data_IF_675234222944
#
_entry.id   IF_675234222944
#
_cell.length_a   1.000
_cell.length_b   1.000
_cell.length_c   1.000
_cell.angle_alpha   90.00
_cell.angle_beta   90.00
_cell.angle_gamma   90.00
#
_symmetry.space_group_name_H-M   'P 1'
#
loop_
_entity.id
_entity.type
_entity.pdbx_description
1 polymer ?
#
# COMPACT_ATOMS: atom_id res chain seq x y z
N UNK A 1 -11.49 -2.13 9.89
CA UNK A 1 -11.75 -3.60 10.47
C UNK A 1 -11.44 -4.34 8.91
N UNK A 2 -10.66 -5.28 8.93
CA UNK A 2 -10.54 -6.39 8.02
C UNK A 2 -11.23 -7.48 8.05
N UNK A 3 -12.16 -8.12 7.13
CA UNK A 3 -12.95 -9.00 6.45
C UNK A 3 -11.79 -9.87 5.98
N UNK A 4 -11.37 -11.62 6.23
CA UNK A 4 -11.03 -11.95 5.42
C UNK A 4 -12.35 -13.33 5.16
N UNK A 5 -12.70 -12.84 3.30
CA UNK A 5 -13.58 -13.94 3.16
C UNK A 5 -12.77 -15.68 2.44
N UNK A 6 -11.62 -15.22 2.43
CA UNK A 6 -10.88 -16.54 1.91
C UNK A 6 -9.52 -16.85 2.22
N UNK A 7 -9.48 -17.61 2.75
CA UNK A 7 -8.10 -17.91 3.69
C UNK A 7 -7.00 -18.76 2.64
N UNK A 8 -5.56 -18.66 2.44
CA UNK A 8 -4.98 -19.39 1.42
C UNK A 8 -4.84 -20.99 1.22
N UNK A 9 -5.09 -20.73 3.16
CA UNK A 9 -4.38 -22.35 3.61
C UNK A 9 -5.56 -23.25 3.38
N UNK A 10 -6.75 -22.84 2.65
CA UNK A 10 -8.23 -23.38 2.67
C UNK A 10 -8.65 -23.41 0.79
N UNK A 11 -8.30 -22.39 0.47
CA UNK A 11 -8.93 -22.00 -1.32
C UNK A 11 -7.77 -22.17 -1.73
N UNK A 12 -6.23 -21.84 -1.86
CA UNK A 12 -5.14 -21.59 -2.27
C UNK A 12 -5.12 -20.12 -2.94
N UNK A 13 -5.82 -18.92 -2.29
CA UNK A 13 -5.99 -17.88 -2.37
C UNK A 13 -6.48 -16.96 -1.27
N UNK A 14 -5.95 -16.30 -0.78
CA UNK A 14 -6.66 -15.03 0.24
C UNK A 14 -7.67 -13.58 -0.50
N UNK A 15 -8.48 -13.74 0.18
CA UNK A 15 -9.30 -12.31 -0.28
C UNK A 15 -9.74 -12.19 1.04
N UNK A 16 -9.95 -10.57 1.08
CA UNK A 16 -10.09 -9.30 2.14
C UNK A 16 -10.06 -8.20 1.66
N UNK A 17 -11.50 -7.09 2.41
CA UNK A 17 -11.97 -6.21 2.02
C UNK A 17 -12.10 -5.43 3.63
N UNK A 18 -11.53 -4.15 3.56
CA UNK A 18 -11.49 -3.45 4.62
C UNK A 18 -11.86 -2.06 4.74
N UNK A 19 -13.11 -2.16 4.98
CA UNK A 19 -13.50 -0.79 4.71
C UNK A 19 -12.33 0.24 5.84
N UNK A 20 -12.39 1.65 5.33
CA UNK A 20 -11.78 2.65 6.33
C UNK A 20 -12.57 4.17 6.00
N UNK A 21 -12.55 4.84 7.40
CA UNK A 21 -13.04 5.95 7.09
C UNK A 21 -12.52 6.61 7.68
N UNK A 22 -11.62 7.85 7.16
CA UNK A 22 -10.33 8.76 7.25
C UNK A 22 -11.28 9.97 7.52
N UNK A 23 -11.09 10.59 8.74
CA UNK A 23 -11.97 11.79 9.13
C UNK A 23 -10.48 12.89 9.51
N UNK A 24 -10.50 14.14 9.37
CA UNK A 24 -9.68 15.37 10.09
C UNK A 24 -10.59 15.93 11.18
N UNK A 25 -10.21 15.30 12.81
CA UNK A 25 -10.57 16.03 13.80
C UNK A 25 -9.95 17.47 13.69
N UNK A 26 -9.14 18.17 13.34
CA UNK A 26 -8.48 19.36 13.46
C UNK A 26 -8.70 19.84 12.13
N UNK A 27 -8.92 20.73 12.07
CA UNK A 27 -8.72 21.65 10.89
C UNK A 27 -7.66 22.37 10.68
N UNK A 28 -6.87 22.76 11.71
CA UNK A 28 -5.32 22.85 11.80
C UNK A 28 -4.50 22.38 10.56
N UNK A 29 -4.42 21.03 10.61
CA UNK A 29 -3.61 20.11 9.84
C UNK A 29 -4.15 20.37 8.43
N UNK A 30 -5.22 20.80 8.23
CA UNK A 30 -5.56 21.31 6.83
C UNK A 30 -5.15 22.25 6.36
N UNK A 31 -5.34 23.19 7.67
CA UNK A 31 -4.56 24.77 7.06
C UNK A 31 -2.73 24.91 6.61
N UNK A 32 -2.31 23.60 7.19
CA UNK A 32 -0.84 23.44 7.35
C UNK A 32 -0.26 22.06 6.02
N UNK A 33 -1.39 21.87 5.14
CA UNK A 33 -1.12 20.79 4.20
C UNK A 33 -0.72 19.69 4.47
N UNK A 34 -1.00 19.24 6.05
CA UNK A 34 -0.87 17.93 6.64
C UNK A 34 -1.76 16.97 5.95
N UNK A 35 -3.14 17.78 6.03
CA UNK A 35 -3.87 17.08 5.63
C UNK A 35 -5.20 17.12 4.58
N UNK A 36 -5.79 16.94 3.59
CA UNK A 36 -6.52 17.02 2.51
C UNK A 36 -8.13 17.04 3.46
N UNK A 37 -8.71 18.33 2.99
CA UNK A 37 -9.92 18.59 3.79
C UNK A 37 -11.18 17.27 3.30
N UNK A 38 -11.62 17.12 4.48
CA UNK A 38 -12.87 16.34 4.42
C UNK A 38 -12.97 14.77 4.91
N UNK A 39 -13.57 14.35 5.13
CA UNK A 39 -13.41 12.73 5.13
C UNK A 39 -13.94 11.87 4.38
N UNK A 40 -12.85 10.75 4.02
CA UNK A 40 -12.59 10.16 2.71
C UNK A 40 -13.11 8.60 3.63
N UNK A 41 -13.91 8.26 2.66
CA UNK A 41 -14.51 6.77 2.88
C UNK A 41 -13.35 6.01 1.96
N UNK A 42 -13.13 4.94 1.89
CA UNK A 42 -12.52 3.69 0.81
C UNK A 42 -12.67 2.40 1.65
N UNK A 43 -13.33 1.80 0.29
CA UNK A 43 -13.24 0.20 0.88
C UNK A 43 -12.28 -0.55 -0.54
N UNK A 44 -11.33 -0.77 0.54
CA UNK A 44 -9.69 -1.52 -0.75
C UNK A 44 -10.23 -2.72 -0.65
N UNK A 45 -10.27 -4.08 -1.29
CA UNK A 45 -10.13 -5.22 -1.70
C UNK A 45 -8.69 -5.68 -1.67
N UNK A 46 -8.44 -6.48 -0.98
CA UNK A 46 -7.01 -7.11 -1.29
C UNK A 46 -7.29 -8.59 -1.60
N UNK A 47 -6.40 -9.33 -2.70
CA UNK A 47 -6.30 -10.23 -3.12
C UNK A 47 -5.14 -11.12 -3.15
N UNK A 48 -4.55 -11.94 -2.04
CA UNK A 48 -3.06 -12.38 -1.85
C UNK A 48 -3.18 -13.62 -2.36
N UNK A 49 -1.77 -14.07 -3.57
CA UNK A 49 -1.53 -15.80 -3.63
C UNK A 49 -0.28 -15.78 -3.67
N UNK A 50 0.15 -17.16 -3.28
CA UNK A 50 1.58 -17.27 -2.88
C UNK A 50 1.69 -18.84 -3.74
N UNK A 51 2.54 -18.65 -4.10
CA UNK A 51 3.11 -19.88 -5.60
C UNK A 51 4.82 -19.91 -5.32
N UNK A 52 5.06 -20.89 -4.19
CA UNK A 52 5.93 -21.15 -3.72
C UNK A 52 7.17 -20.02 -2.87
N UNK A 53 7.97 -19.73 -3.98
CA UNK A 53 8.63 -18.38 -3.45
C UNK A 53 7.93 -17.12 -4.13
N UNK A 54 7.39 -17.19 -4.69
CA UNK A 54 6.47 -15.80 -5.34
C UNK A 54 5.27 -15.27 -4.52
N UNK A 55 5.07 -14.41 -4.01
CA UNK A 55 3.74 -14.13 -3.22
C UNK A 55 3.41 -12.55 -4.58
N UNK A 56 2.31 -12.79 -4.65
CA UNK A 56 1.81 -11.82 -5.45
C UNK A 56 0.09 -11.35 -4.48
N UNK A 57 0.06 -9.75 -4.25
CA UNK A 57 -0.97 -9.04 -3.85
C UNK A 57 -1.99 -8.17 -4.78
N UNK A 58 -2.72 -8.24 -4.94
CA UNK A 58 -3.25 -7.26 -5.76
C UNK A 58 -4.21 -6.01 -4.78
N UNK A 59 -4.98 -5.12 -4.77
CA UNK A 59 -5.29 -4.23 -3.77
C UNK A 59 -6.02 -2.88 -4.70
N UNK A 60 -7.26 -3.01 -4.57
CA UNK A 60 -8.32 -2.41 -5.50
C UNK A 60 -9.23 -1.98 -4.89
N UNK A 61 -9.71 -0.34 -5.30
CA UNK A 61 -11.32 0.08 -4.61
C UNK A 61 -11.41 1.24 -4.67
N UNK A 62 -12.95 1.26 -4.53
CA UNK A 62 -13.63 2.94 -4.74
C UNK A 62 -12.78 3.85 -3.55
N UNK A 63 -12.47 4.80 -3.53
CA UNK A 63 -12.25 5.79 -2.71
C UNK A 63 -13.17 7.05 -2.65
N UNK A 64 -14.09 7.33 -1.73
CA UNK A 64 -14.74 8.07 -1.69
C UNK A 64 -14.96 9.69 -1.12
N UNK A 65 -14.80 10.85 -1.27
CA UNK A 65 -13.95 11.94 -0.81
C UNK A 65 -15.12 12.72 -0.20
N UNK A 66 -15.38 12.98 0.55
CA UNK A 66 -16.89 14.47 1.18
C UNK A 66 -16.07 15.69 -0.02
N UNK A 67 -15.07 16.33 0.06
CA UNK A 67 -14.77 17.55 -0.51
C UNK A 67 -13.41 16.89 -1.75
N UNK A 68 -14.21 16.71 -2.40
CA UNK A 68 -13.21 16.26 -4.13
C UNK A 68 -14.25 15.44 -5.07
N UNK A 69 -13.33 14.88 -5.78
CA UNK A 69 -14.29 14.00 -6.88
C UNK A 69 -13.93 12.31 -6.27
N UNK A 70 -14.25 11.07 -6.29
CA UNK A 70 -14.34 10.06 -5.95
C UNK A 70 -13.06 9.73 -6.96
N UNK A 71 -12.37 8.63 -6.32
CA UNK A 71 -10.88 8.33 -7.04
C UNK A 71 -11.17 6.72 -7.02
N UNK A 72 -10.56 6.19 -7.82
CA UNK A 72 -9.65 4.44 -7.95
C UNK A 72 -8.80 4.07 -7.22
N UNK A 73 -8.54 3.21 -6.14
CA UNK A 73 -7.25 3.12 -5.83
C UNK A 73 -6.65 1.81 -6.50
N UNK A 74 -5.89 1.40 -6.97
CA UNK A 74 -4.99 0.12 -7.68
C UNK A 74 -3.93 0.03 -7.09
N UNK A 75 -3.31 -1.02 -6.79
CA UNK A 75 -2.13 -1.41 -6.67
C UNK A 75 -1.59 -2.78 -6.71
N UNK A 76 -0.56 -3.30 -6.81
CA UNK A 76 0.11 -4.62 -7.18
C UNK A 76 1.49 -4.57 -6.03
N UNK A 77 1.42 -5.98 -5.52
CA UNK A 77 2.96 -6.01 -4.78
C UNK A 77 3.39 -7.56 -4.79
N UNK A 78 4.47 -7.30 -5.78
CA UNK A 78 4.46 -8.85 -5.86
C UNK A 78 6.01 -8.87 -4.91
N UNK A 79 6.07 -10.29 -3.73
CA UNK A 79 7.18 -10.50 -2.74
C UNK A 79 7.73 -11.63 -3.60
N UNK A 80 9.10 -11.79 -3.27
CA UNK A 80 9.64 -12.98 -3.63
C UNK A 80 10.94 -13.41 -2.73
N UNK A 81 10.57 -15.04 -1.82
CA UNK A 81 11.70 -15.17 -1.29
C UNK A 81 12.86 -15.84 -1.66
N UNK A 82 14.35 -14.63 -1.68
CA UNK A 82 15.62 -15.03 -2.29
C UNK A 82 16.25 -16.44 -1.11
N UNK A 83 15.68 -16.04 0.26
CA UNK A 83 16.27 -16.76 1.12
C UNK A 83 15.14 -17.02 2.43
N UNK A 84 15.19 -17.79 2.66
CA UNK A 84 14.48 -18.23 4.23
C UNK A 84 14.15 -17.54 4.94
N UNK A 85 15.27 -16.08 5.32
CA UNK A 85 15.19 -14.93 6.01
C UNK A 85 15.00 -13.81 5.84
N UNK A 86 15.23 -13.83 4.08
CA UNK A 86 15.25 -12.60 2.78
C UNK A 86 14.21 -12.88 1.95
N UNK A 87 13.21 -11.86 1.98
CA UNK A 87 12.24 -11.39 1.17
C UNK A 87 12.05 -10.59 0.51
N UNK A 88 12.23 -10.50 -1.06
CA UNK A 88 12.44 -8.89 -1.55
C UNK A 88 10.57 -8.84 -1.97
N UNK A 89 10.33 -7.17 -1.63
CA UNK A 89 9.20 -7.01 -2.14
C UNK A 89 9.10 -5.72 -3.45
N UNK A 90 8.14 -5.75 -4.37
CA UNK A 90 7.93 -4.86 -5.08
C UNK A 90 6.70 -4.52 -5.56
N UNK A 91 6.00 -3.23 -5.24
CA UNK A 91 5.12 -2.74 -5.06
C UNK A 91 4.66 -1.54 -6.15
N UNK A 92 3.85 -1.86 -7.01
CA UNK A 92 3.43 -0.55 -7.85
C UNK A 92 1.92 -0.05 -7.77
N UNK A 93 1.91 0.75 -7.22
CA UNK A 93 0.38 1.61 -6.61
C UNK A 93 0.10 2.58 -7.93
N UNK A 94 -0.79 2.92 -8.09
CA UNK A 94 -1.53 3.95 -8.96
C UNK A 94 -2.87 4.55 -8.50
N UNK A 95 -3.08 5.85 -8.62
CA UNK A 95 -4.54 6.37 -8.33
C UNK A 95 -4.68 6.79 -9.18
N UNK A 96 -5.68 5.90 -9.86
CA UNK A 96 -6.71 6.79 -10.95
C UNK A 96 -8.14 7.60 -10.53
N UNK A 97 -7.55 8.57 -10.61
CA UNK A 97 -8.95 9.86 -10.80
C UNK A 97 -10.08 9.95 -11.76
N UNK A 98 -11.15 9.76 -11.67
CA UNK A 98 -12.12 9.43 -12.66
C UNK A 98 -12.00 10.23 -13.54
N UNK A 99 -10.85 11.24 -14.06
CA UNK A 99 -10.86 12.22 -15.18
C UNK A 99 -9.57 12.12 -15.74
N UNK A 100 -9.16 10.86 -15.95
CA UNK A 100 -7.82 10.64 -15.89
C UNK A 100 -6.57 11.62 -16.59
N UNK A 101 -6.39 12.56 -15.79
CA UNK A 101 -5.39 14.10 -15.94
C UNK A 101 -4.16 14.06 -14.93
N UNK A 102 -4.72 12.83 -13.68
CA UNK A 102 -3.50 12.93 -12.63
C UNK A 102 -3.71 11.06 -12.26
N UNK A 103 -2.32 10.66 -13.10
CA UNK A 103 -2.10 9.41 -12.61
C UNK A 103 -0.87 9.32 -11.89
N UNK A 104 -0.83 9.41 -10.53
CA UNK A 104 0.16 9.08 -9.76
C UNK A 104 1.05 7.70 -9.53
N UNK A 105 1.80 7.49 -10.26
CA UNK A 105 2.05 5.82 -10.41
C UNK A 105 3.60 6.26 -9.40
N UNK A 106 3.80 5.32 -8.37
CA UNK A 106 4.48 4.88 -7.92
C UNK A 106 5.08 3.39 -8.14
N UNK A 107 6.53 3.49 -7.55
CA UNK A 107 7.16 2.10 -7.42
C UNK A 107 7.56 1.93 -6.62
N UNK A 108 7.42 1.39 -5.72
CA UNK A 108 8.58 0.93 -4.39
C UNK A 108 9.32 -0.69 -4.46
N UNK A 109 10.28 -0.40 -3.80
CA UNK A 109 10.88 -1.90 -3.18
C UNK A 109 11.00 -2.20 -2.05
N UNK A 110 10.43 -2.92 -1.59
CA UNK A 110 10.84 -3.58 -0.51
C UNK A 110 12.39 -4.51 0.07
N UNK A 111 12.86 -4.23 0.90
CA UNK A 111 13.84 -5.75 1.70
C UNK A 111 13.12 -6.13 2.67
N UNK A 112 12.96 -7.36 3.15
CA UNK A 112 12.92 -7.56 4.58
C UNK A 112 13.83 -8.58 4.78
N UNK A 113 14.69 -8.72 5.71
CA UNK A 113 15.70 -9.74 5.97
C UNK A 113 15.68 -9.69 7.51
N UNK A 114 15.50 -11.01 8.00
CA UNK A 114 15.79 -11.47 9.42
C UNK A 114 16.66 -12.11 9.50
N UNK A 115 17.65 -11.26 10.37
CA UNK A 115 19.17 -11.88 11.20
C UNK A 115 18.68 -12.56 11.92
N UNK A 116 17.72 -12.68 12.71
CA UNK A 116 17.45 -13.57 13.99
C UNK A 116 16.11 -13.33 13.90
N UNK A 117 15.39 -14.22 14.81
CA UNK A 117 13.91 -14.66 15.16
C UNK A 117 13.06 -13.77 15.83
N UNK A 118 14.43 -12.72 17.13
CA UNK A 118 14.30 -10.91 17.41
C UNK A 118 14.49 -9.80 16.55
N UNK A 119 15.23 -9.81 15.90
CA UNK A 119 15.61 -8.57 14.53
C UNK A 119 15.03 -9.06 13.37
N UNK A 120 14.53 -8.12 12.87
CA UNK A 120 13.91 -8.09 11.78
C UNK A 120 14.36 -6.61 10.82
N UNK A 121 15.13 -6.85 9.69
CA UNK A 121 15.58 -5.53 8.88
C UNK A 121 14.45 -5.16 7.69
N UNK A 122 13.92 -4.27 7.89
CA UNK A 122 12.72 -3.49 6.65
C UNK A 122 13.88 -2.53 5.98
N UNK A 123 13.99 -2.34 4.42
CA UNK A 123 14.17 -1.25 4.00
C UNK A 123 12.97 -1.38 2.88
N UNK A 124 13.01 0.22 2.86
CA UNK A 124 12.06 0.22 1.24
C UNK A 124 12.31 1.87 0.51
N UNK A 125 12.09 1.63 -0.70
CA UNK A 125 12.86 2.33 -1.71
C UNK A 125 11.63 2.94 -2.71
N UNK A 126 11.05 3.93 -2.55
CA UNK A 126 10.40 4.21 -3.36
C UNK A 126 10.54 5.23 -3.99
N UNK A 127 10.12 5.34 -5.58
CA UNK A 127 10.05 6.00 -6.77
C UNK A 127 9.08 7.00 -6.85
N UNK A 128 8.66 8.13 -7.37
CA UNK A 128 7.43 8.69 -7.99
C UNK A 128 7.54 8.71 -9.36
N UNK A 129 7.19 7.40 -10.27
CA UNK A 129 7.62 8.01 -11.66
C UNK A 129 6.56 8.67 -11.97
N UNK A 130 5.56 9.32 -12.13
CA UNK A 130 4.39 10.06 -12.65
C UNK A 130 3.95 11.05 -11.60
N UNK A 131 4.00 12.21 -11.65
CA UNK A 131 3.39 13.19 -10.67
C UNK A 131 3.07 14.26 -11.44
N UNK A 132 1.41 14.44 -11.92
CA UNK A 132 1.27 15.59 -12.92
C UNK A 132 1.83 17.51 -12.46
N UNK A 133 2.15 17.24 -11.00
CA UNK A 133 1.84 18.19 -10.18
C UNK A 133 3.14 19.12 -9.45
N UNK A 134 3.96 17.81 -9.10
CA UNK A 134 5.27 17.94 -8.36
C UNK A 134 6.57 16.82 -9.20
N UNK A 135 7.77 17.79 -8.67
CA UNK A 135 9.12 16.85 -8.74
C UNK A 135 9.10 15.88 -8.72
N UNK A 136 9.40 14.68 -9.16
CA UNK A 136 9.41 13.00 -8.78
C UNK A 136 10.22 12.84 -7.33
N UNK A 137 9.71 12.65 -6.35
CA UNK A 137 10.57 11.89 -5.29
C UNK A 137 11.18 11.24 -4.89
N UNK A 138 12.07 10.98 -4.65
CA UNK A 138 12.50 9.55 -4.00
C UNK A 138 12.94 9.50 -2.60
N UNK A 139 11.92 8.83 -2.23
CA UNK A 139 11.84 8.12 -0.48
C UNK A 139 12.60 7.04 -0.05
N UNK A 140 13.50 7.13 0.62
CA UNK A 140 14.14 5.57 1.49
C UNK A 140 13.63 5.43 2.54
N UNK A 141 13.34 4.32 3.10
CA UNK A 141 12.93 3.83 4.65
C UNK A 141 14.07 2.90 5.28
N UNK A 142 14.61 2.99 6.14
CA UNK A 142 15.06 1.86 6.88
C UNK A 142 14.42 1.80 7.83
N UNK A 143 14.16 0.59 8.50
CA UNK A 143 13.61 0.57 9.74
C UNK A 143 14.07 -1.18 10.41
N UNK A 144 14.37 -1.26 11.37
CA UNK A 144 14.73 -2.36 12.22
C UNK A 144 13.44 -2.63 13.34
N UNK A 145 12.87 -3.75 13.27
CA UNK A 145 11.69 -4.37 13.96
C UNK A 145 12.16 -5.05 15.12
N UNK A 146 11.75 -4.98 16.30
CA UNK A 146 12.77 -5.77 17.68
C UNK A 146 11.26 -6.90 17.88
N UNK A 147 11.27 -8.23 18.19
CA UNK A 147 10.59 -9.07 18.54
C UNK A 147 11.01 -9.43 19.77
N UNK A 148 10.13 -9.51 20.32
CA UNK A 148 10.25 -10.08 22.21
C UNK A 148 9.02 -10.84 22.26
#
# INVERSE_FOLDING_TARGET
>A
MKWRFLDEATNGLDMSMFPRVIFNVVQSSVRRGLAEDGTRFQIPFQMAKTFGRWHADVEFGPRAITVGRSEWLYGIVCGFDVAKPTMLMAELHDELRMNFSRDVLTLNFGLRHEFTENYILIMSMGHELRSPDQPTAFIGYFGMQLVY
#
